data_IF_928396780608
#
_entry.id   IF_928396780608
#
_cell.length_a   1.000
_cell.length_b   1.000
_cell.length_c   1.000
_cell.angle_alpha   90.00
_cell.angle_beta   90.00
_cell.angle_gamma   90.00
#
_symmetry.space_group_name_H-M   'P 1'
#
loop_
_entity.id
_entity.type
_entity.pdbx_description
1 polymer ?
#
# COMPACT_ATOMS: atom_id res chain seq x y z
N UNK A 1 21.38 -12.26 75.83
CA UNK A 1 22.77 -12.47 76.08
C UNK A 1 23.64 -13.71 75.54
N UNK A 2 25.26 -13.20 74.84
CA UNK A 2 25.89 -12.20 74.89
C UNK A 2 26.67 -12.79 73.73
N UNK A 3 26.89 -12.10 73.04
CA UNK A 3 28.46 -11.25 72.51
C UNK A 3 29.63 -12.17 72.13
N UNK A 4 30.02 -12.09 71.02
CA UNK A 4 31.25 -11.25 70.44
C UNK A 4 32.78 -11.69 70.88
N UNK A 5 33.86 -11.74 70.53
CA UNK A 5 34.68 -10.55 69.26
C UNK A 5 36.02 -11.47 68.82
N UNK A 6 36.85 -11.05 67.71
CA UNK A 6 37.83 -10.69 66.68
C UNK A 6 39.11 -10.98 68.46
N UNK A 7 40.10 -11.42 67.49
CA UNK A 7 41.36 -10.57 66.91
C UNK A 7 42.77 -11.46 66.26
N UNK A 8 42.91 -11.00 64.56
CA UNK A 8 44.03 -10.01 64.52
C UNK A 8 45.52 -10.69 64.74
N UNK A 9 46.08 -10.44 63.51
CA UNK A 9 47.53 -10.34 63.28
C UNK A 9 48.00 -10.44 61.94
N UNK A 10 48.86 -9.30 61.93
CA UNK A 10 49.80 -8.86 60.54
C UNK A 10 50.82 -9.50 61.20
N UNK A 11 52.39 -9.41 60.31
CA UNK A 11 52.92 -9.01 59.51
C UNK A 11 54.15 -9.42 58.27
N UNK A 12 54.28 -9.26 57.54
CA UNK A 12 55.49 -9.02 57.01
C UNK A 12 56.06 -9.38 55.53
N UNK A 13 56.98 -8.24 54.84
CA UNK A 13 56.86 -7.75 53.04
C UNK A 13 57.69 -8.43 52.77
N UNK A 14 57.93 -9.28 51.46
CA UNK A 14 58.49 -8.77 49.97
C UNK A 14 59.78 -8.81 49.84
N UNK A 15 60.40 -9.16 48.65
CA UNK A 15 60.46 -8.87 47.28
C UNK A 15 60.35 -10.34 46.38
N UNK A 16 60.18 -10.62 45.08
CA UNK A 16 59.49 -10.09 44.14
C UNK A 16 59.96 -11.07 42.81
N UNK A 17 59.46 -11.00 42.29
CA UNK A 17 59.29 -11.63 40.73
C UNK A 17 57.85 -11.03 39.74
N UNK A 18 58.10 -10.68 38.67
CA UNK A 18 57.18 -10.46 37.65
C UNK A 18 55.86 -11.45 37.30
N UNK A 19 54.63 -11.38 37.18
CA UNK A 19 53.93 -11.72 36.14
C UNK A 19 53.64 -11.75 34.67
N UNK A 20 54.07 -12.99 34.27
CA UNK A 20 52.53 -12.83 33.26
C UNK A 20 51.90 -14.31 32.92
N UNK A 21 50.47 -14.54 32.66
CA UNK A 21 49.69 -14.29 31.62
C UNK A 21 48.37 -14.08 31.78
N UNK A 22 47.87 -13.09 31.84
CA UNK A 22 46.76 -12.64 31.35
C UNK A 22 46.07 -13.62 30.21
N UNK A 23 45.03 -14.82 30.67
CA UNK A 23 44.60 -15.58 30.21
C UNK A 23 43.82 -14.40 28.90
N UNK A 24 44.29 -14.66 27.90
CA UNK A 24 43.99 -13.75 26.85
C UNK A 24 42.64 -14.29 26.45
N UNK A 25 40.93 -14.44 27.28
CA UNK A 25 39.83 -14.58 26.96
C UNK A 25 39.79 -13.74 25.54
N UNK A 26 40.10 -14.37 24.60
CA UNK A 26 39.59 -14.48 22.81
C UNK A 26 38.26 -14.98 22.86
N UNK A 27 37.24 -13.82 23.77
CA UNK A 27 36.01 -13.36 23.57
C UNK A 27 36.27 -13.27 22.07
N UNK A 28 36.52 -14.16 20.65
CA UNK A 28 35.68 -13.79 19.15
C UNK A 28 34.14 -13.18 19.82
N UNK A 29 34.49 -11.58 19.59
CA UNK A 29 33.50 -10.99 19.47
C UNK A 29 32.43 -11.57 18.65
N UNK A 30 31.45 -12.31 19.03
CA UNK A 30 30.20 -11.99 17.69
C UNK A 30 30.17 -10.89 17.11
N UNK A 31 30.32 -10.96 15.70
CA UNK A 31 29.91 -9.67 15.06
C UNK A 31 28.46 -9.22 16.03
N UNK A 32 28.14 -7.62 15.64
CA UNK A 32 26.92 -7.42 16.18
C UNK A 32 25.98 -7.42 15.71
N UNK A 33 26.55 -8.38 14.41
CA UNK A 33 25.08 -8.60 13.33
C UNK A 33 25.26 -10.28 13.24
N UNK A 34 26.16 -11.01 14.19
CA UNK A 34 26.34 -12.23 13.63
C UNK A 34 25.38 -13.50 14.15
N UNK A 35 24.23 -12.94 14.22
CA UNK A 35 22.80 -13.34 14.98
C UNK A 35 21.66 -12.89 14.18
N UNK A 36 22.08 -12.11 12.95
CA UNK A 36 21.17 -11.36 12.03
C UNK A 36 20.71 -12.57 10.62
N UNK A 37 20.20 -13.59 11.26
CA UNK A 37 19.72 -14.33 9.90
C UNK A 37 19.25 -14.36 8.18
N UNK A 38 19.39 -14.39 7.46
CA UNK A 38 19.16 -14.45 6.09
C UNK A 38 17.29 -14.08 6.23
N UNK A 39 16.87 -13.05 5.78
CA UNK A 39 15.24 -12.82 5.69
C UNK A 39 14.88 -13.98 4.52
N UNK A 40 13.75 -14.58 4.81
CA UNK A 40 13.26 -15.19 3.65
C UNK A 40 12.57 -14.54 2.41
N UNK A 41 12.87 -14.90 1.60
CA UNK A 41 12.68 -14.36 -0.01
C UNK A 41 11.24 -13.57 -0.09
N UNK A 42 11.07 -12.71 -0.86
CA UNK A 42 9.59 -12.45 -1.35
C UNK A 42 9.17 -13.11 -2.50
N UNK A 43 8.21 -13.93 -2.47
CA UNK A 43 8.09 -14.79 -3.31
C UNK A 43 7.50 -14.26 -4.90
N UNK A 44 7.41 -12.97 -5.19
CA UNK A 44 7.12 -12.18 -6.20
C UNK A 44 8.59 -12.10 -6.76
N UNK A 45 9.56 -11.53 -5.38
CA UNK A 45 10.79 -10.84 -6.39
C UNK A 45 11.50 -11.68 -6.38
N UNK A 46 11.72 -13.04 -5.34
CA UNK A 46 12.45 -13.73 -5.73
C UNK A 46 12.24 -14.52 -7.45
N UNK A 47 11.52 -14.63 -7.61
CA UNK A 47 10.53 -14.98 -9.62
C UNK A 47 11.80 -13.95 -10.26
N UNK A 48 11.45 -12.27 -10.50
CA UNK A 48 12.49 -11.53 -11.09
C UNK A 48 14.22 -12.35 -11.18
N UNK A 49 14.70 -12.22 -10.10
CA UNK A 49 16.13 -12.57 -9.76
C UNK A 49 16.70 -13.85 -9.93
N UNK A 50 15.34 -14.46 -10.17
CA UNK A 50 15.91 -16.13 -10.93
C UNK A 50 15.90 -15.91 -12.41
N UNK A 51 14.49 -14.91 -12.57
CA UNK A 51 14.40 -14.53 -14.19
C UNK A 51 15.62 -13.85 -14.62
N UNK A 52 15.88 -12.66 -14.28
CA UNK A 52 17.29 -12.24 -14.80
C UNK A 52 18.58 -12.97 -14.70
N UNK A 53 18.43 -14.04 -13.86
CA UNK A 53 19.80 -14.91 -13.67
C UNK A 53 19.75 -16.15 -14.94
N UNK A 54 18.50 -16.66 -15.51
CA UNK A 54 18.12 -17.45 -16.14
C UNK A 54 18.97 -17.06 -17.89
N UNK A 55 20.26 -17.72 -18.17
CA UNK A 55 20.48 -17.67 -19.55
C UNK A 55 19.99 -17.66 -21.13
N UNK A 56 18.50 -18.28 -21.18
CA UNK A 56 17.74 -18.84 -21.79
C UNK A 56 17.49 -17.39 -22.69
N UNK A 57 17.47 -17.36 -23.96
CA UNK A 57 17.07 -16.73 -24.65
C UNK A 57 15.84 -16.50 -24.84
N UNK A 58 14.91 -17.76 -24.40
CA UNK A 58 13.38 -17.86 -24.14
C UNK A 58 12.66 -17.86 -23.05
N UNK A 59 13.27 -17.16 -22.16
CA UNK A 59 12.74 -16.99 -20.94
C UNK A 59 11.62 -16.13 -20.91
N UNK A 60 10.06 -16.38 -20.27
CA UNK A 60 9.38 -15.05 -19.82
C UNK A 60 9.40 -15.27 -18.37
N UNK A 61 8.90 -13.95 -17.69
CA UNK A 61 8.38 -13.36 -16.87
C UNK A 61 6.73 -13.33 -16.75
N UNK A 62 6.41 -13.84 -16.16
CA UNK A 62 4.71 -13.74 -15.78
C UNK A 62 4.71 -13.68 -14.65
N UNK A 63 5.60 -13.19 -13.66
CA UNK A 63 5.61 -13.12 -12.09
C UNK A 63 5.26 -11.71 -11.58
N UNK A 64 6.11 -10.66 -12.73
CA UNK A 64 6.47 -9.15 -12.55
C UNK A 64 4.33 -8.73 -12.93
N UNK A 65 4.23 -7.99 -12.23
CA UNK A 65 2.75 -7.56 -12.33
C UNK A 65 3.23 -5.54 -12.62
N UNK A 66 4.19 -5.89 -14.08
CA UNK A 66 3.81 -3.89 -14.43
C UNK A 66 3.87 -4.65 -15.94
N UNK A 67 2.85 -3.43 -16.91
CA UNK A 67 2.50 -3.44 -18.73
C UNK A 67 4.00 -3.59 -19.12
N UNK A 68 3.98 -4.58 -20.41
CA UNK A 68 5.04 -4.61 -20.97
C UNK A 68 4.29 -4.39 -22.37
N UNK A 69 5.21 -3.86 -23.52
CA UNK A 69 4.58 -4.01 -24.95
C UNK A 69 4.63 -5.61 -25.43
N UNK A 70 4.33 -5.44 -27.05
CA UNK A 70 4.26 -6.62 -27.41
C UNK A 70 5.97 -7.50 -27.60
N UNK A 71 6.86 -6.84 -27.48
CA UNK A 71 8.62 -7.20 -27.60
C UNK A 71 8.72 -7.53 -25.69
N UNK A 72 7.92 -7.47 -24.69
CA UNK A 72 8.20 -7.56 -23.13
C UNK A 72 9.35 -6.29 -22.56
N UNK A 73 8.96 -5.35 -23.52
CA UNK A 73 9.49 -3.91 -22.53
C UNK A 73 8.80 -3.42 -22.18
N UNK A 74 9.68 -2.35 -21.28
CA UNK A 74 8.93 -1.83 -20.51
C UNK A 74 8.11 -0.44 -20.59
N UNK A 75 6.86 0.09 -20.80
CA UNK A 75 6.28 1.08 -21.38
C UNK A 75 6.14 2.17 -20.90
N UNK A 76 6.53 3.21 -21.35
CA UNK A 76 6.59 4.95 -20.63
C UNK A 76 5.27 5.50 -21.68
N UNK A 77 4.24 5.52 -20.81
CA UNK A 77 2.86 6.58 -21.22
C UNK A 77 3.50 7.78 -22.17
N UNK A 78 2.14 8.11 -23.36
CA UNK A 78 2.90 9.43 -24.46
C UNK A 78 2.06 10.60 -22.95
N UNK A 79 1.44 10.62 -22.53
CA UNK A 79 1.11 11.48 -21.64
C UNK A 79 2.55 11.48 -20.36
N UNK A 80 2.80 10.62 -20.12
CA UNK A 80 3.98 11.14 -18.69
C UNK A 80 4.93 11.62 -19.59
N UNK A 81 5.22 11.15 -20.89
CA UNK A 81 6.19 11.64 -21.75
C UNK A 81 6.61 13.21 -21.71
N UNK A 82 5.32 13.29 -22.49
CA UNK A 82 5.12 14.74 -22.32
C UNK A 82 4.75 15.57 -20.97
N UNK A 83 4.34 15.10 -19.86
CA UNK A 83 4.42 15.72 -18.90
C UNK A 83 6.14 15.91 -18.23
N UNK A 84 6.38 14.78 -18.31
CA UNK A 84 8.44 14.92 -17.90
C UNK A 84 9.06 16.29 -18.89
N UNK A 85 8.58 16.10 -20.02
CA UNK A 85 9.24 16.95 -20.69
C UNK A 85 8.88 18.37 -20.37
N UNK A 86 7.46 18.82 -19.83
CA UNK A 86 7.21 20.22 -18.83
C UNK A 86 7.92 20.35 -17.90
N UNK A 87 8.12 19.10 -17.11
CA UNK A 87 8.90 19.58 -15.51
C UNK A 87 10.62 20.17 -15.78
N UNK A 88 10.98 19.23 -16.99
CA UNK A 88 12.48 19.56 -17.08
C UNK A 88 12.47 21.10 -17.64
N UNK A 89 13.32 21.09 -16.84
CA UNK A 89 13.76 23.24 -16.73
C UNK A 89 12.91 24.00 -16.18
N UNK A 90 11.86 23.79 -16.10
CA UNK A 90 10.64 24.99 -15.55
C UNK A 90 10.49 24.87 -14.28
N UNK A 91 10.93 23.81 -13.44
CA UNK A 91 10.37 23.72 -11.88
C UNK A 91 11.82 23.22 -11.06
N UNK A 92 11.82 23.69 -9.98
CA UNK A 92 12.30 23.18 -8.83
C UNK A 92 12.46 22.02 -7.95
N UNK A 93 12.92 21.47 -7.77
CA UNK A 93 13.23 20.17 -6.82
C UNK A 93 13.10 20.10 -5.02
N UNK A 94 12.55 21.21 -4.81
CA UNK A 94 12.37 21.32 -2.94
C UNK A 94 11.42 20.92 -2.71
N UNK A 95 11.52 20.63 -1.38
CA UNK A 95 10.76 20.09 -0.47
C UNK A 95 9.05 19.83 -0.13
N UNK A 96 8.83 18.94 -0.77
CA UNK A 96 7.37 19.41 -0.60
C UNK A 96 6.79 19.47 0.71
N UNK A 97 5.55 20.22 1.15
CA UNK A 97 4.99 20.26 2.52
C UNK A 97 4.69 18.56 3.18
N UNK A 98 4.86 18.66 4.53
CA UNK A 98 4.94 16.70 5.10
C UNK A 98 3.69 16.24 4.43
N UNK A 99 2.28 17.05 4.16
CA UNK A 99 1.27 16.18 3.64
C UNK A 99 1.13 15.46 2.38
N UNK A 100 2.58 16.78 1.07
CA UNK A 100 2.65 16.38 -0.41
C UNK A 100 2.25 17.41 -0.99
N UNK A 101 2.11 17.03 -2.56
CA UNK A 101 1.63 17.94 -3.12
C UNK A 101 -0.01 18.19 -2.98
N UNK A 102 0.00 19.79 -2.95
CA UNK A 102 -1.68 19.81 -2.48
C UNK A 102 -2.46 19.63 -4.02
N UNK A 103 -2.02 20.23 -5.14
CA UNK A 103 -2.65 19.18 -6.84
C UNK A 103 -2.49 18.32 -6.54
N UNK A 104 -1.45 17.30 -6.69
CA UNK A 104 -1.85 15.72 -6.53
C UNK A 104 -3.19 15.02 -5.63
N UNK A 105 -2.84 15.43 -4.56
CA UNK A 105 -4.08 14.97 -4.04
C UNK A 105 -5.37 15.58 -4.27
N UNK A 106 -5.86 16.91 -4.63
CA UNK A 106 -7.07 17.41 -5.33
C UNK A 106 -7.30 16.69 -6.54
N UNK A 107 -6.57 16.13 -7.27
CA UNK A 107 -6.74 15.63 -8.65
C UNK A 107 -6.97 13.69 -7.87
N UNK A 108 -6.24 13.60 -7.48
CA UNK A 108 -5.96 12.23 -6.95
C UNK A 108 -7.67 11.73 -6.10
N UNK A 109 -8.48 13.05 -4.99
CA UNK A 109 -9.73 12.91 -4.74
C UNK A 109 -11.02 12.87 -6.04
N UNK A 110 -10.36 13.81 -6.65
CA UNK A 110 -11.18 13.95 -7.78
C UNK A 110 -11.37 12.79 -8.72
N UNK A 111 -10.61 12.07 -8.66
CA UNK A 111 -10.58 10.86 -9.76
C UNK A 111 -11.36 9.72 -8.42
N UNK A 112 -10.95 9.39 -7.34
CA UNK A 112 -11.05 8.12 -6.44
C UNK A 112 -12.73 8.80 -5.98
N UNK A 113 -12.93 9.78 -5.70
CA UNK A 113 -14.22 10.26 -5.25
C UNK A 113 -15.49 11.19 -5.96
N UNK A 114 -14.86 11.45 -7.26
CA UNK A 114 -15.88 11.82 -7.96
C UNK A 114 -15.63 13.84 -8.46
N UNK A 115 -15.45 13.90 -9.78
CA UNK A 115 -15.36 15.66 -10.00
C UNK A 115 -16.20 16.33 -8.43
N UNK A 116 -17.24 16.27 -9.11
CA UNK A 116 -18.60 17.03 -8.27
C UNK A 116 -19.03 16.64 -6.59
N UNK A 117 -17.96 16.02 -5.67
CA UNK A 117 -17.86 15.16 -4.94
C UNK A 117 -18.47 15.88 -3.62
N UNK A 118 -19.75 15.65 -2.99
CA UNK A 118 -19.90 16.91 -1.79
C UNK A 118 -19.07 16.86 -1.15
N UNK A 119 -18.04 15.28 -0.48
CA UNK A 119 -17.01 15.25 0.37
C UNK A 119 -16.11 16.15 0.15
N UNK A 120 -15.17 16.31 -1.15
CA UNK A 120 -14.86 17.21 -1.42
C UNK A 120 -15.07 19.03 -1.19
N UNK A 121 -16.30 19.42 -1.63
CA UNK A 121 -16.55 20.38 -1.24
C UNK A 121 -16.63 20.73 0.04
N UNK A 122 -17.31 20.44 1.08
CA UNK A 122 -17.28 20.04 2.39
C UNK A 122 -16.02 19.75 3.21
N UNK A 123 -15.09 19.42 2.17
CA UNK A 123 -13.77 19.62 3.15
C UNK A 123 -13.67 18.17 4.36
N UNK A 124 -14.19 17.13 4.04
CA UNK A 124 -14.60 16.25 4.59
C UNK A 124 -13.14 15.04 4.51
N UNK A 125 -12.59 15.20 3.87
CA UNK A 125 -11.57 14.15 3.28
C UNK A 125 -9.95 14.22 3.82
N UNK A 126 -9.49 13.77 4.90
CA UNK A 126 -8.50 14.10 5.47
C UNK A 126 -6.92 12.96 4.20
N UNK A 127 -6.51 13.80 3.38
CA UNK A 127 -5.54 13.07 2.43
C UNK A 127 -4.04 13.91 2.86
N UNK A 128 -3.38 12.86 1.94
CA UNK A 128 -1.98 12.92 2.46
C UNK A 128 -1.15 11.95 1.01
N UNK A 129 -0.48 12.77 0.49
CA UNK A 129 0.81 12.01 -0.92
C UNK A 129 1.49 11.16 -0.16
N UNK A 130 1.39 9.64 -0.62
CA UNK A 130 1.67 8.66 0.06
C UNK A 130 2.87 8.18 -1.10
N UNK A 131 3.77 6.94 -0.29
CA UNK A 131 4.58 6.59 -1.34
C UNK A 131 4.04 4.82 -1.56
N UNK A 132 3.17 5.37 -2.81
CA UNK A 132 1.93 4.55 -3.80
C UNK A 132 1.41 4.23 -3.02
N UNK A 133 0.80 2.94 -3.45
CA UNK A 133 -0.47 2.21 -2.53
C UNK A 133 -0.18 1.49 -1.61
N UNK A 134 1.48 0.94 -1.33
CA UNK A 134 2.52 0.58 -0.70
C UNK A 134 2.39 1.34 0.59
N UNK A 135 2.76 2.68 0.17
CA UNK A 135 3.05 3.40 1.22
C UNK A 135 1.71 4.12 2.07
N UNK A 136 0.91 4.11 1.31
CA UNK A 136 -0.59 4.67 1.63
C UNK A 136 -1.58 3.61 2.58
N UNK A 137 -1.07 2.23 2.50
CA UNK A 137 -1.55 0.86 2.89
C UNK A 137 -0.85 1.24 4.52
N UNK A 138 0.69 1.58 4.30
CA UNK A 138 1.73 1.30 5.78
C UNK A 138 0.98 2.65 6.31
N UNK A 139 0.88 3.77 6.11
CA UNK A 139 0.57 4.98 7.11
C UNK A 139 -0.99 4.55 7.10
N UNK A 140 -1.97 4.11 7.22
CA UNK A 140 -2.93 3.60 6.84
C UNK A 140 -2.74 2.53 8.25
N UNK A 141 -2.22 1.58 8.34
CA UNK A 141 -2.10 0.29 9.53
C UNK A 141 -1.28 1.55 10.38
N UNK A 142 -0.80 1.94 10.58
CA UNK A 142 0.25 2.79 11.83
C UNK A 142 -1.11 3.54 12.26
N UNK A 143 -1.48 4.40 11.35
CA UNK A 143 -2.93 5.32 12.19
C UNK A 143 -4.26 4.51 12.68
N UNK A 144 -4.51 3.06 11.91
CA UNK A 144 -5.05 2.71 12.78
C UNK A 144 -4.88 2.08 14.16
N UNK A 145 -2.94 1.01 14.05
CA UNK A 145 -2.81 1.21 15.24
C UNK A 145 -2.71 1.94 16.48
N UNK A 146 -2.17 3.57 15.84
CA UNK A 146 -2.14 4.43 17.40
C UNK A 146 -3.49 4.85 17.47
N UNK A 147 -4.60 5.22 16.70
CA UNK A 147 -5.78 5.56 17.49
C UNK A 147 -7.30 4.67 17.42
N UNK A 148 -6.72 2.97 16.99
CA UNK A 148 -7.61 2.09 17.43
C UNK A 148 -6.82 1.11 17.39
N UNK A 149 -5.97 0.78 18.59
CA UNK A 149 -5.30 -0.19 19.26
C UNK A 149 -6.28 -1.43 19.45
N UNK A 150 -7.45 -1.47 19.39
CA UNK A 150 -8.12 -2.56 19.96
C UNK A 150 -8.26 -3.41 18.09
N UNK A 151 -8.56 -2.83 17.09
CA UNK A 151 -9.20 -3.11 16.23
C UNK A 151 -8.91 -4.12 15.79
N UNK A 152 -9.24 -4.68 14.49
CA UNK A 152 -8.45 -5.40 13.61
C UNK A 152 -8.61 -5.49 12.14
N UNK A 153 -7.95 -5.91 11.55
CA UNK A 153 -8.03 -6.15 9.89
C UNK A 153 -8.56 -7.21 9.19
N UNK A 154 -9.56 -7.13 8.75
CA UNK A 154 -9.84 -8.35 7.82
C UNK A 154 -9.34 -8.31 6.23
N UNK A 155 -8.50 -9.29 6.08
CA UNK A 155 -8.21 -9.28 4.48
C UNK A 155 -8.48 -10.65 3.91
N UNK A 156 -8.51 -10.35 2.37
CA UNK A 156 -9.03 -11.13 1.50
C UNK A 156 -8.37 -12.90 1.45
N UNK A 157 -8.68 -13.72 1.01
CA UNK A 157 -7.57 -14.61 0.36
C UNK A 157 -8.36 -15.24 -0.93
N UNK A 158 -7.36 -15.25 -1.32
CA UNK A 158 -5.84 -15.18 -1.78
C UNK A 158 -6.07 -13.54 -1.53
N UNK A 159 -4.85 -12.95 -1.52
CA UNK A 159 -4.41 -11.24 -1.63
C UNK A 159 -3.25 -11.13 -2.08
N UNK A 160 -2.86 -9.95 -2.36
CA UNK A 160 -1.65 -9.65 -2.58
C UNK A 160 -0.45 -9.73 -1.33
N UNK A 161 0.44 -10.59 -1.53
CA UNK A 161 0.95 -10.99 -0.05
C UNK A 161 1.59 -10.15 0.60
N UNK A 162 2.12 -8.94 0.34
CA UNK A 162 2.47 -8.11 1.43
C UNK A 162 1.36 -7.09 2.21
N UNK A 163 0.12 -7.20 1.82
CA UNK A 163 -0.66 -6.80 2.56
C UNK A 163 -0.54 -7.30 4.04
N UNK A 164 -0.38 -8.93 4.34
CA UNK A 164 -0.09 -9.36 5.57
C UNK A 164 1.27 -8.63 5.97
N UNK A 165 2.33 -8.63 5.47
CA UNK A 165 3.26 -7.78 6.05
C UNK A 165 3.73 -6.30 7.05
N UNK A 166 2.36 -5.62 5.60
CA UNK A 166 2.30 -4.35 5.96
C UNK A 166 1.17 -4.23 7.66
N UNK A 167 0.66 -4.84 7.96
CA UNK A 167 -0.41 -4.91 9.03
C UNK A 167 0.39 -5.63 9.95
N UNK A 168 1.24 -6.54 9.88
CA UNK A 168 2.07 -7.56 10.78
C UNK A 168 3.33 -6.59 11.46
N UNK A 169 3.65 -5.53 10.40
CA UNK A 169 4.90 -4.82 10.85
C UNK A 169 4.24 -3.39 11.78
N UNK A 170 2.98 -3.00 11.33
CA UNK A 170 2.17 -2.17 11.74
C UNK A 170 1.67 -2.64 13.50
N UNK A 171 1.77 -4.22 13.34
CA UNK A 171 1.54 -4.58 15.00
C UNK A 171 -0.55 -4.22 15.12
N UNK A 172 -0.93 -4.44 14.32
CA UNK A 172 -2.73 -4.78 14.11
C UNK A 172 -2.55 -6.19 13.93
N UNK A 173 -3.66 -6.53 14.45
CA UNK A 173 -4.08 -8.07 14.60
C UNK A 173 -5.07 -8.42 13.31
N UNK A 174 -4.67 -9.28 12.33
CA UNK A 174 -4.82 -9.60 11.35
C UNK A 174 -6.02 -10.95 11.63
N UNK A 175 -7.25 -11.04 10.62
CA UNK A 175 -7.91 -12.03 10.29
C UNK A 175 -8.53 -11.92 8.78
N UNK A 176 -8.26 -13.10 8.31
CA UNK A 176 -9.33 -13.41 7.11
C UNK A 176 -10.01 -13.52 5.76
N UNK A 177 -10.94 -13.55 5.45
CA UNK A 177 -12.61 -13.63 4.93
C UNK A 177 -11.96 -14.22 3.48
N UNK A 178 -13.27 -15.26 2.99
CA UNK A 178 -13.14 -15.83 1.58
C UNK A 178 -13.45 -15.02 0.82
N UNK A 179 -12.78 -15.56 -0.24
CA UNK A 179 -12.41 -14.48 -1.55
C UNK A 179 -13.12 -15.66 -2.82
N UNK A 180 -11.82 -16.08 -2.76
CA UNK A 180 -12.12 -17.07 -4.17
C UNK A 180 -12.58 -18.29 -3.74
N UNK A 181 -13.15 -18.92 -5.10
CA UNK A 181 -13.70 -20.46 -4.86
C UNK A 181 -12.80 -21.04 -6.13
N UNK A 182 -11.99 -22.03 -5.85
CA UNK A 182 -10.80 -22.95 -6.47
C UNK A 182 -11.54 -23.52 -7.44
N UNK A 183 -12.89 -24.15 -7.63
CA UNK A 183 -13.65 -24.82 -8.27
C UNK A 183 -14.16 -24.08 -9.51
N UNK A 184 -14.77 -22.84 -9.05
CA UNK A 184 -15.78 -21.95 -9.95
C UNK A 184 -14.76 -21.17 -11.08
N UNK A 185 -13.30 -20.53 -10.10
CA UNK A 185 -12.64 -19.70 -10.44
C UNK A 185 -13.71 -18.63 -10.47
N UNK A 186 -13.96 -18.71 -9.23
CA UNK A 186 -14.90 -16.71 -9.49
C UNK A 186 -14.94 -16.73 -8.01
N UNK A 187 -15.95 -15.73 -7.72
CA UNK A 187 -16.00 -15.16 -6.80
C UNK A 187 -16.59 -15.92 -5.39
N UNK A 188 -15.97 -16.82 -4.00
CA UNK A 188 -17.10 -17.27 -3.41
C UNK A 188 -17.87 -15.87 -2.22
N UNK A 189 -18.68 -15.59 -3.17
CA UNK A 189 -19.68 -14.70 -2.90
C UNK A 189 -19.87 -15.19 -1.11
N UNK A 190 -20.52 -16.36 -1.73
CA UNK A 190 -21.42 -16.83 -0.80
C UNK A 190 -20.17 -17.19 0.94
N UNK A 191 -19.81 -17.79 0.79
CA UNK A 191 -18.55 -17.63 1.96
C UNK A 191 -18.08 -16.01 2.34
N UNK A 192 -17.82 -15.39 1.20
CA UNK A 192 -16.99 -13.85 1.67
C UNK A 192 -18.43 -13.24 2.62
N UNK A 193 -20.17 -13.05 2.21
CA UNK A 193 -20.91 -12.55 2.87
C UNK A 193 -20.82 -13.46 4.32
N UNK A 194 -21.00 -14.75 4.79
CA UNK A 194 -20.70 -15.23 5.73
C UNK A 194 -19.73 -14.61 6.74
N UNK A 195 -18.64 -14.78 5.77
CA UNK A 195 -17.62 -13.94 7.47
C UNK A 195 -17.74 -12.57 7.61
N UNK A 196 -18.18 -11.82 6.50
CA UNK A 196 -18.58 -10.10 7.05
C UNK A 196 -19.83 -10.28 7.99
N UNK A 197 -20.86 -11.50 7.75
CA UNK A 197 -21.62 -11.33 8.73
C UNK A 197 -21.20 -11.81 10.36
N UNK A 198 -20.32 -12.88 10.33
CA UNK A 198 -20.28 -13.65 11.56
C UNK A 198 -18.54 -12.48 11.92
N UNK A 199 -18.07 -11.54 11.11
CA UNK A 199 -17.28 -10.55 11.86
C UNK A 199 -17.60 -9.76 13.09
N UNK A 200 -17.03 -9.36 13.74
CA UNK A 200 -17.47 -8.10 15.15
C UNK A 200 -17.91 -7.39 14.44
N UNK A 201 -18.95 -6.50 14.99
CA UNK A 201 -19.54 -5.39 14.33
C UNK A 201 -18.18 -4.18 14.47
N UNK A 202 -17.95 -2.98 13.68
CA UNK A 202 -17.05 -2.43 13.49
C UNK A 202 -15.55 -2.94 13.19
N UNK A 203 -15.26 -4.05 12.96
CA UNK A 203 -14.74 -4.52 12.06
C UNK A 203 -13.71 -4.06 11.30
N UNK A 204 -12.44 -3.58 10.86
CA UNK A 204 -12.25 -3.15 9.06
C UNK A 204 -11.53 -4.44 8.04
N UNK A 205 -12.00 -3.95 6.75
CA UNK A 205 -11.91 -5.04 5.85
C UNK A 205 -11.03 -4.15 4.61
N UNK A 206 -10.29 -4.80 4.41
CA UNK A 206 -9.00 -4.42 3.25
C UNK A 206 -10.22 -4.99 2.12
N UNK A 207 -10.15 -4.00 1.37
CA UNK A 207 -11.17 -4.33 -0.16
C UNK A 207 -10.35 -4.02 -1.13
N UNK A 208 -10.25 -4.79 -2.45
CA UNK A 208 -9.81 -4.43 -3.85
C UNK A 208 -10.64 -3.34 -4.84
N UNK A 209 -10.54 -2.34 -4.91
CA UNK A 209 -11.40 -1.46 -5.76
C UNK A 209 -12.08 -2.00 -6.55
N UNK A 210 -10.93 -2.72 -7.71
CA UNK A 210 -11.14 -3.45 -8.68
C UNK A 210 -9.66 -4.17 -9.08
N UNK A 211 -10.04 -4.71 -9.94
CA UNK A 211 -9.21 -6.16 -10.29
C UNK A 211 -8.57 -6.40 -9.47
N UNK A 212 -8.73 -7.50 -8.52
CA UNK A 212 -8.17 -7.81 -7.68
C UNK A 212 -6.84 -8.59 -7.59
N UNK A 213 -6.23 -8.61 -6.55
CA UNK A 213 -4.80 -9.14 -7.00
C UNK A 213 -4.53 -10.62 -5.94
N UNK A 214 -4.05 -11.82 -6.54
CA UNK A 214 -4.10 -12.24 -7.52
C UNK A 214 -5.10 -12.43 -8.70
N UNK A 215 -6.24 -12.89 -8.27
CA UNK A 215 -7.14 -13.61 -8.99
C UNK A 215 -7.62 -12.71 -10.41
N UNK A 216 -7.52 -11.31 -10.71
CA UNK A 216 -8.66 -10.77 -11.49
C UNK A 216 -9.98 -11.09 -10.94
N UNK A 217 -10.61 -11.45 -10.06
CA UNK A 217 -11.95 -11.20 -9.56
C UNK A 217 -12.78 -10.37 -8.96
N UNK A 218 -13.41 -9.72 -9.53
CA UNK A 218 -14.21 -8.76 -8.64
C UNK A 218 -15.59 -8.65 -8.51
N UNK A 219 -15.89 -8.38 -7.43
CA UNK A 219 -17.99 -8.35 -7.18
C UNK A 219 -17.92 -7.68 -8.37
N UNK A 220 -19.40 -8.30 -8.54
CA UNK A 220 -20.56 -7.24 -9.50
C UNK A 220 -20.88 -6.31 -9.10
N UNK A 221 -21.71 -5.34 -9.88
CA UNK A 221 -22.54 -4.03 -8.60
C UNK A 221 -23.24 -4.67 -7.73
N UNK A 222 -24.29 -5.22 -8.29
CA UNK A 222 -25.46 -5.61 -7.51
C UNK A 222 -24.55 -6.48 -6.15
N UNK A 223 -23.67 -7.43 -6.21
CA UNK A 223 -22.61 -7.77 -4.74
C UNK A 223 -22.19 -6.91 -4.05
N UNK A 224 -21.53 -5.77 -4.59
CA UNK A 224 -21.08 -4.85 -4.28
C UNK A 224 -22.23 -4.20 -3.44
N UNK A 225 -23.01 -3.70 -3.69
CA UNK A 225 -24.38 -2.95 -2.82
C UNK A 225 -24.74 -4.02 -1.87
N UNK A 226 -24.88 -5.44 -1.83
CA UNK A 226 -25.25 -6.61 -0.94
C UNK A 226 -23.99 -6.38 0.06
N UNK A 227 -22.81 -6.46 -0.34
CA UNK A 227 -21.74 -6.32 0.41
C UNK A 227 -21.06 -4.62 1.52
N UNK A 228 -21.64 -4.12 0.45
CA UNK A 228 -21.71 -2.40 1.24
C UNK A 228 -22.94 -2.23 2.48
N UNK A 229 -24.46 -3.15 1.85
CA UNK A 229 -25.35 -2.91 2.94
C UNK A 229 -25.04 -4.10 4.51
N UNK A 230 -24.07 -4.72 4.25
CA UNK A 230 -24.00 -5.88 4.97
C UNK A 230 -22.68 -4.83 6.14
N UNK A 231 -22.26 -4.15 5.33
CA UNK A 231 -21.11 -3.23 6.23
C UNK A 231 -21.54 -2.01 7.28
N UNK A 232 -22.88 -1.67 6.69
CA UNK A 232 -23.42 -1.05 7.01
C UNK A 232 -24.41 -1.23 8.91
N UNK A 233 -25.08 -2.63 7.97
CA UNK A 233 -25.34 -3.27 9.71
C UNK A 233 -24.85 -3.41 10.50
N UNK A 234 -23.80 -3.94 9.89
CA UNK A 234 -22.12 -4.55 10.83
C UNK A 234 -21.52 -3.40 11.85
N UNK A 235 -21.74 -2.32 10.92
CA UNK A 235 -20.61 -0.98 10.94
C UNK A 235 -19.46 -0.96 10.80
N UNK A 236 -19.03 -1.74 9.96
CA UNK A 236 -18.10 -2.03 9.39
C UNK A 236 -17.02 -0.87 8.63
N UNK A 237 -15.25 -0.96 9.05
CA UNK A 237 -15.22 0.29 8.37
C UNK A 237 -14.29 -0.39 6.89
N UNK A 238 -14.75 -0.14 5.75
CA UNK A 238 -14.27 -0.17 4.48
C UNK A 238 -13.10 0.39 4.11
N UNK A 239 -11.89 -0.83 4.04
CA UNK A 239 -10.53 0.49 3.10
C UNK A 239 -10.17 -0.46 1.91
N UNK A 240 -10.37 0.57 1.19
CA UNK A 240 -9.66 0.61 -0.44
C UNK A 240 -8.67 0.33 -0.69
N UNK A 241 -7.83 -0.42 -1.26
CA UNK A 241 -6.81 -0.86 -2.30
C UNK A 241 -7.01 -0.42 -3.67
N UNK A 242 -6.97 0.68 -3.89
CA UNK A 242 -6.94 1.13 -5.33
C UNK A 242 -5.60 1.74 -6.12
N UNK A 243 -4.93 0.31 -6.96
CA UNK A 243 -4.26 0.26 -7.54
C UNK A 243 -4.04 0.13 -9.18
N UNK A 244 -5.36 0.05 -9.41
CA UNK A 244 -5.67 -0.36 -10.97
C UNK A 244 -7.01 0.48 -11.82
N UNK A 245 -6.90 1.06 -11.04
CA UNK A 245 -8.10 2.26 -11.71
C UNK A 245 -7.49 2.84 -13.18
N UNK A 246 -9.30 2.62 -14.05
CA UNK A 246 -8.89 2.53 -15.18
C UNK A 246 -8.29 1.62 -16.17
N UNK A 247 -7.40 0.33 -15.31
CA UNK A 247 -6.63 -0.85 -15.84
C UNK A 247 -8.06 -1.92 -16.14
N UNK A 248 -9.01 -2.29 -14.83
CA UNK A 248 -10.02 -3.08 -15.29
C UNK A 248 -10.63 -3.31 -16.13
N UNK A 249 -11.12 -2.24 -16.54
CA UNK A 249 -12.57 -1.85 -17.51
C UNK A 249 -12.17 -1.22 -18.99
N UNK A 250 -11.15 -0.36 -18.83
CA UNK A 250 -10.94 0.94 -19.27
C UNK A 250 -11.38 2.23 -19.25
N UNK A 251 -12.23 2.39 -17.87
CA UNK A 251 -13.05 3.10 -17.92
C UNK A 251 -12.28 3.45 -16.67
N UNK A 252 -12.33 4.46 -16.07
CA UNK A 252 -11.70 4.91 -14.26
C UNK A 252 -12.55 5.55 -13.67
N UNK A 253 -14.03 5.30 -13.86
CA UNK A 253 -15.27 5.32 -13.09
C UNK A 253 -15.74 4.43 -12.56
N UNK A 254 -15.93 3.42 -13.90
CA UNK A 254 -16.35 2.50 -13.65
C UNK A 254 -15.28 1.41 -12.73
N UNK A 255 -14.14 1.61 -12.62
CA UNK A 255 -13.54 0.94 -11.94
C UNK A 255 -13.17 1.70 -10.38
N UNK A 256 -13.85 3.13 -9.64
CA UNK A 256 -14.43 3.09 -8.82
C UNK A 256 -15.70 3.25 -8.37
N UNK A 257 -16.33 2.16 -8.92
CA UNK A 257 -18.03 2.04 -8.52
C UNK A 257 -18.04 1.35 -6.90
N UNK A 258 -17.14 0.64 -6.90
CA UNK A 258 -17.09 0.00 -5.22
C UNK A 258 -17.16 1.28 -4.37
N UNK A 259 -16.56 1.96 -4.72
CA UNK A 259 -16.34 3.66 -3.69
C UNK A 259 -17.25 4.19 -3.62
N UNK A 260 -18.08 4.46 -5.10
CA UNK A 260 -19.02 5.34 -5.09
C UNK A 260 -20.38 4.88 -4.44
N UNK A 261 -20.73 3.16 -4.63
CA UNK A 261 -21.72 2.58 -3.80
C UNK A 261 -21.48 3.21 -2.28
N UNK A 262 -20.33 2.78 -1.65
CA UNK A 262 -20.16 2.65 -0.29
C UNK A 262 -20.09 4.24 0.14
N UNK A 263 -20.13 5.01 -0.67
CA UNK A 263 -20.13 6.55 -0.35
C UNK A 263 -21.54 6.98 -0.28
N UNK A 264 -22.42 6.51 -1.67
CA UNK A 264 -23.64 6.23 -1.52
C UNK A 264 -24.33 5.80 -0.68
N UNK A 265 -24.20 4.70 0.21
CA UNK A 265 -24.64 4.39 1.21
C UNK A 265 -24.39 4.99 2.60
N UNK A 266 -23.39 6.08 2.83
CA UNK A 266 -23.15 6.71 3.71
C UNK A 266 -21.91 5.90 4.54
N UNK A 267 -21.12 5.23 4.16
CA UNK A 267 -19.76 4.76 4.75
C UNK A 267 -18.63 5.97 4.80
N UNK A 268 -18.26 6.31 5.51
CA UNK A 268 -16.39 6.91 5.88
C UNK A 268 -15.93 5.15 5.39
N UNK A 269 -14.80 5.75 4.82
CA UNK A 269 -13.96 4.73 3.97
C UNK A 269 -12.46 5.40 4.20
N UNK A 270 -11.71 4.71 3.82
CA UNK A 270 -10.39 4.98 3.66
C UNK A 270 -9.78 3.89 2.38
N UNK A 271 -9.21 4.70 1.46
CA UNK A 271 -8.48 4.49 0.06
C UNK A 271 -7.14 4.64 0.13
N UNK A 272 -6.70 3.87 -0.55
CA UNK A 272 -5.03 3.81 -0.56
C UNK A 272 -4.98 3.88 -2.23
N UNK A 273 -4.37 5.18 -2.99
CA UNK A 273 -4.81 5.13 -4.71
C UNK A 273 -2.82 4.83 -4.87
N UNK A 274 -2.66 4.14 -5.65
CA UNK A 274 -1.37 3.89 -6.58
C UNK A 274 -1.51 4.25 -7.99
N UNK A 275 -0.68 5.12 -8.20
CA UNK A 275 -0.38 5.76 -9.80
C UNK A 275 0.56 4.46 -10.45
N UNK A 276 1.51 3.39 -9.68
CA UNK A 276 2.34 2.31 -10.21
C UNK A 276 1.55 1.79 -11.50
N UNK A 277 0.81 1.35 -11.59
CA UNK A 277 0.13 0.68 -13.03
C UNK A 277 -0.79 1.68 -13.49
N UNK A 278 -1.68 2.13 -13.42
CA UNK A 278 -2.44 3.33 -14.14
C UNK A 278 -1.77 4.30 -15.32
N UNK A 279 -0.48 4.73 -14.63
CA UNK A 279 0.37 5.67 -15.41
C UNK A 279 1.72 5.19 -15.34
N UNK A 280 1.89 3.62 -15.22
CA UNK A 280 3.23 3.15 -15.17
C UNK A 280 4.58 4.08 -14.63
N UNK A 281 4.05 4.73 -13.69
CA UNK A 281 5.13 5.21 -12.32
C UNK A 281 5.37 4.50 -11.15
N UNK A 282 5.91 3.32 -11.75
CA UNK A 282 6.18 2.19 -10.64
C UNK A 282 7.16 2.64 -10.11
N UNK A 283 8.60 3.36 -10.83
CA UNK A 283 9.67 3.61 -9.92
C UNK A 283 9.78 5.36 -9.20
N UNK A 284 8.15 5.65 -9.50
CA UNK A 284 8.24 7.17 -8.94
C UNK A 284 7.66 6.95 -7.26
N UNK A 285 6.88 5.94 -7.14
CA UNK A 285 6.12 5.77 -5.71
C UNK A 285 5.31 6.83 -5.69
N UNK A 286 4.48 7.13 -6.96
CA UNK A 286 2.78 8.30 -6.58
C UNK A 286 1.95 7.51 -6.00
N UNK A 287 1.42 8.11 -4.82
CA UNK A 287 0.14 7.35 -4.93
C UNK A 287 -0.60 8.37 -3.23
N UNK A 288 -1.47 8.20 -3.07
CA UNK A 288 -2.45 9.08 -2.45
C UNK A 288 -3.30 8.06 -0.96
N UNK A 289 -3.05 8.92 0.65
CA UNK A 289 -3.96 7.64 0.85
C UNK A 289 -4.76 8.90 1.75
N UNK A 290 -6.66 8.40 1.40
CA UNK A 290 -7.45 9.24 1.81
C UNK A 290 -8.19 8.61 2.66
N UNK A 291 -9.03 9.58 3.75
CA UNK A 291 -9.74 9.07 4.75
C UNK A 291 -10.72 9.78 4.61
N UNK A 292 -12.35 9.25 4.24
CA UNK A 292 -13.47 10.28 4.56
C UNK A 292 -13.69 10.23 6.24
N UNK A 293 -14.13 11.53 6.47
CA UNK A 293 -14.35 12.07 8.29
C UNK A 293 -15.61 12.03 8.41
N UNK A 294 -16.23 12.42 9.24
CA UNK A 294 -17.20 12.94 9.83
C UNK A 294 -17.68 14.68 9.20
N UNK A 295 -16.33 15.04 9.72
CA UNK A 295 -16.36 16.71 9.09
C UNK A 295 -14.84 17.67 9.04
N UNK A 296 -15.46 18.72 8.38
CA UNK A 296 -14.09 19.22 8.35
C UNK A 296 -13.07 19.13 9.39
N UNK A 297 -13.59 19.58 10.51
CA UNK A 297 -12.80 19.08 11.86
C UNK A 297 -11.88 18.24 12.07
N UNK A 298 -12.68 17.28 11.95
CA UNK A 298 -12.14 15.51 12.01
C UNK A 298 -10.98 15.42 10.92
N UNK A 299 -11.42 16.05 9.68
CA UNK A 299 -10.30 15.86 8.29
C UNK A 299 -8.89 16.54 8.70
N UNK A 300 -9.15 17.37 9.26
CA UNK A 300 -8.04 18.63 9.44
C UNK A 300 -7.21 17.51 10.81
N UNK A 301 -7.60 16.73 11.63
CA UNK A 301 -7.32 16.63 12.75
C UNK A 301 -6.38 14.75 12.44
N UNK A 302 -7.22 14.30 11.39
CA UNK A 302 -6.84 13.18 10.66
C UNK A 302 -5.19 13.33 10.09
N UNK A 303 -5.52 14.31 8.94
CA UNK A 303 -4.26 14.53 8.65
C UNK A 303 -3.29 14.96 8.94
N UNK A 304 -3.54 15.84 9.88
CA UNK A 304 -2.01 16.31 10.98
C UNK A 304 -1.71 15.22 11.83
N UNK A 305 -2.11 14.16 12.21
CA UNK A 305 -2.01 12.58 12.54
C UNK A 305 -1.20 11.72 11.55
N UNK A 306 -2.33 11.56 10.21
CA UNK A 306 -1.45 11.15 9.17
C UNK A 306 0.27 11.51 8.43
N UNK A 307 0.24 13.14 8.96
CA UNK A 307 1.46 13.98 8.37
C UNK A 307 3.11 13.58 9.57
N UNK A 308 2.27 13.41 10.73
CA UNK A 308 3.26 12.56 12.18
C UNK A 308 3.28 11.36 11.92
N UNK A 309 3.19 10.35 11.38
CA UNK A 309 3.21 9.00 11.50
C UNK A 309 4.26 9.21 10.30
N UNK A 310 4.00 9.79 9.18
CA UNK A 310 4.62 10.27 7.59
C UNK A 310 6.36 10.85 7.94
N UNK A 311 6.12 11.60 9.16
CA UNK A 311 7.46 12.52 9.43
C UNK A 311 8.53 11.69 9.35
N UNK A 312 8.55 10.79 10.33
CA UNK A 312 9.64 9.78 10.97
C UNK A 312 9.69 8.92 10.16
N UNK A 313 9.16 8.50 8.76
CA UNK A 313 9.02 7.30 8.46
C UNK A 313 10.16 7.80 6.90
N UNK A 314 9.47 9.11 6.33
CA UNK A 314 10.18 9.25 4.64
C UNK A 314 10.35 10.89 4.78
N UNK A 315 9.93 12.20 6.17
CA UNK A 315 9.92 13.27 5.95
C UNK A 315 9.19 13.82 5.50
N UNK A 316 9.27 14.26 4.07
CA UNK A 316 8.31 14.44 2.93
C UNK A 316 8.33 13.66 1.26
N UNK A 317 7.02 13.06 1.07
CA UNK A 317 6.92 12.37 0.01
C UNK A 317 8.05 13.23 -1.14
N UNK A 318 8.35 12.13 -2.24
CA UNK A 318 9.20 12.43 -3.28
C UNK A 318 7.95 13.36 -4.43
N UNK A 319 8.97 14.79 -4.94
CA UNK A 319 8.08 15.44 -6.24
C UNK A 319 7.99 14.98 -7.42
N UNK A 320 8.82 14.45 -7.98
CA UNK A 320 8.54 14.28 -9.60
C UNK A 320 7.58 13.55 -9.88
N UNK A 321 7.02 12.38 -9.24
CA UNK A 321 6.10 11.35 -9.81
C UNK A 321 4.78 12.38 -9.29
N UNK A 322 4.79 13.24 -8.43
CA UNK A 322 3.52 13.95 -7.88
C UNK A 322 3.07 14.92 -8.87
N UNK A 323 4.51 15.95 -9.82
CA UNK A 323 4.10 16.59 -10.63
C UNK A 323 3.51 15.69 -12.08
N UNK A 324 4.54 14.87 -12.09
CA UNK A 324 3.71 14.38 -13.41
C UNK A 324 2.15 13.71 -13.17
N UNK A 325 1.50 13.10 -12.01
CA UNK A 325 0.20 12.86 -12.23
C UNK A 325 -0.27 13.99 -12.18
N UNK A 326 0.03 15.31 -11.48
CA UNK A 326 -0.62 16.24 -11.05
C UNK A 326 -0.70 17.11 -12.48
N UNK A 327 0.05 17.70 -13.63
CA UNK A 327 0.05 18.15 -14.84
C UNK A 327 -0.74 16.91 -16.09
N UNK A 328 -0.37 15.55 -15.76
CA UNK A 328 -1.57 14.94 -16.58
C UNK A 328 -3.22 15.36 -16.54
N UNK A 329 -3.61 15.05 -14.87
CA UNK A 329 -4.88 15.25 -14.28
C UNK A 329 -5.24 16.13 -14.68
N UNK A 330 -4.85 17.67 -14.45
CA UNK A 330 -5.17 18.79 -13.95
C UNK A 330 -5.35 19.91 -15.83
N UNK A 331 -4.73 18.67 -16.78
CA UNK A 331 -4.86 19.49 -18.11
C UNK A 331 -6.00 18.74 -19.03
N UNK A 332 -6.63 19.36 -19.53
CA UNK A 332 -7.68 18.27 -20.33
C UNK A 332 -7.80 17.31 -21.57
N UNK A 333 -6.16 18.02 -21.94
CA UNK A 333 -5.77 17.28 -23.21
C UNK A 333 -5.00 16.19 -22.81
N UNK A 334 -4.28 16.41 -21.85
CA UNK A 334 -3.03 15.71 -21.35
C UNK A 334 -4.07 13.93 -20.20
N UNK A 335 -5.40 14.59 -19.69
CA UNK A 335 -6.31 13.58 -19.37
C UNK A 335 -6.73 12.94 -20.28
N UNK A 336 -7.29 13.93 -20.94
CA UNK A 336 -7.80 13.11 -22.47
C UNK A 336 -6.76 12.00 -23.23
N UNK A 337 -5.75 12.08 -23.22
CA UNK A 337 -4.37 11.60 -24.01
C UNK A 337 -4.46 10.15 -23.03
N UNK A 338 -3.99 10.15 -21.60
CA UNK A 338 -4.13 9.25 -20.23
C UNK A 338 -5.20 8.20 -21.03
N UNK A 339 -6.63 8.75 -20.53
CA UNK A 339 -7.59 7.95 -20.94
C UNK A 339 -7.77 7.06 -21.75
N UNK A 340 -7.18 6.97 -23.02
CA UNK A 340 -7.09 6.61 -24.24
C UNK A 340 -6.45 5.50 -23.88
N UNK A 341 -4.86 6.31 -23.81
CA UNK A 341 -3.69 4.72 -23.37
C UNK A 341 -4.00 4.10 -22.22
N UNK A 342 -4.81 4.63 -21.20
CA UNK A 342 -5.28 3.30 -20.31
C UNK A 342 -5.88 2.21 -20.86
N UNK A 343 -6.93 2.98 -21.53
CA UNK A 343 -7.74 1.97 -22.60
C UNK A 343 -7.50 0.96 -23.48
N UNK A 344 -6.08 1.43 -24.36
CA UNK A 344 -5.77 0.79 -25.15
C UNK A 344 -5.04 -0.54 -24.26
N UNK A 345 -4.70 -0.53 -22.93
CA UNK A 345 -3.59 -1.26 -22.05
C UNK A 345 -4.60 -2.30 -21.69
N UNK A 346 -5.48 -1.38 -21.34
CA UNK A 346 -7.01 -2.37 -20.98
C UNK A 346 -7.19 -3.52 -21.81
N UNK A 347 -7.70 -2.59 -22.72
CA UNK A 347 -7.58 -3.78 -23.93
C UNK A 347 -6.90 -4.64 -25.08
N UNK A 348 -5.64 -4.48 -24.62
CA UNK A 348 -4.54 -5.32 -25.38
C UNK A 348 -4.20 -6.31 -24.12
N UNK A 349 -4.92 -6.26 -22.66
CA UNK A 349 -5.13 -7.40 -21.25
C UNK A 349 -6.28 -8.40 -22.01
N UNK A 350 -7.25 -7.84 -22.55
CA UNK A 350 -7.97 -8.70 -22.67
C UNK A 350 -8.22 -9.05 -24.12
N UNK A 351 -7.57 -8.83 -25.05
CA UNK A 351 -7.61 -9.08 -26.62
C UNK A 351 -6.97 -10.46 -26.41
N UNK A 352 -5.13 -10.42 -25.46
CA UNK A 352 -4.57 -11.96 -25.74
C UNK A 352 -5.43 -13.21 -24.85
N UNK A 353 -6.47 -12.90 -23.69
CA UNK A 353 -6.97 -14.04 -23.62
C UNK A 353 -8.32 -14.56 -24.63
N UNK A 354 -8.83 -13.49 -25.49
CA UNK A 354 -9.35 -14.30 -26.94
C UNK A 354 -9.00 -15.07 -28.05
N UNK A 355 -7.56 -15.40 -28.16
CA UNK A 355 -6.48 -16.48 -29.44
C UNK A 355 -6.68 -17.86 -28.81
N UNK A 356 -7.88 -18.55 -27.80
CA UNK A 356 -7.68 -19.97 -28.00
C UNK A 356 -8.86 -20.42 -27.82
N UNK A 357 -10.25 -19.62 -28.33
CA UNK A 357 -11.47 -20.54 -28.58
C UNK A 357 -11.54 -20.97 -30.25
N UNK A 358 -10.58 -21.73 -30.55
CA UNK A 358 -10.82 -21.86 -32.51
C UNK A 358 -10.35 -23.53 -31.83
#
# INVERSE_FOLDING_TARGET
MAMLSRAASSAARRPALLPPRLLAARAMASSLFGHVEPAPKDPILGVTEAFLADPSPDKVNVGVGAYRDDNGQPVVLSCVREAERRIAGNLNMEYLPMGGSIKMIEESLKLAYGEDSGFIKDKRIAAVQALSGTGACRLFADFQKRFLPDSQIYIPTPTWSNHHNIWRDAHVPQKTFTYYHPESRGLDFSGLMNDIKNAPDGSFFLLHACAHNPTGVDPTEEQWREISHQFKVKKHFPFFDMAYQGFASGDPERDAKAIRIFLEDGHQIGCAQSYAKNMGLYGQRAGCLSILCEDEMQAVAVKSQLQQIARPMYSNPPVHGALVVSIILNDPELKSLWLKEVKVNCDAYKSTMFLNDG
#
